data_IF_347731499548
#
_entry.id   IF_347731499548
#
_cell.length_a   1.000
_cell.length_b   1.000
_cell.length_c   1.000
_cell.angle_alpha   90.00
_cell.angle_beta   90.00
_cell.angle_gamma   90.00
#
_symmetry.space_group_name_H-M   'P 1'
#
loop_
_entity.id
_entity.type
_entity.pdbx_description
1 polymer ?
#
# COMPACT_ATOMS: atom_id res chain seq x y z
N UNK A 1 15.80 -6.67 61.44
CA UNK A 1 15.41 -6.02 60.45
C UNK A 1 15.24 -6.79 59.20
N UNK A 2 13.79 -7.02 58.70
CA UNK A 2 12.96 -7.92 58.16
C UNK A 2 13.55 -7.10 56.29
N UNK A 3 14.22 -7.60 55.44
CA UNK A 3 14.32 -7.62 54.31
C UNK A 3 13.17 -7.90 53.76
N UNK A 4 12.36 -7.26 53.20
CA UNK A 4 11.33 -7.89 51.85
C UNK A 4 11.93 -8.32 50.77
N UNK A 5 11.74 -8.66 50.51
CA UNK A 5 12.17 -9.62 48.96
C UNK A 5 11.78 -8.81 47.72
N UNK A 6 12.49 -8.47 46.85
CA UNK A 6 12.65 -7.37 45.96
C UNK A 6 11.82 -8.07 44.84
N UNK A 7 10.41 -7.45 44.59
CA UNK A 7 9.63 -7.95 43.75
C UNK A 7 10.37 -8.06 42.36
N UNK A 8 10.34 -9.45 41.78
CA UNK A 8 11.07 -9.21 40.32
C UNK A 8 10.50 -8.15 39.80
N UNK A 9 11.30 -7.13 38.97
CA UNK A 9 10.72 -6.20 37.94
C UNK A 9 9.68 -7.30 36.88
N UNK A 10 8.65 -6.62 36.94
CA UNK A 10 7.47 -7.03 35.55
C UNK A 10 8.47 -7.09 34.60
N UNK A 11 8.87 -8.55 33.72
CA UNK A 11 9.30 -8.31 32.63
C UNK A 11 8.04 -7.33 31.31
N UNK A 12 8.40 -6.37 30.97
CA UNK A 12 7.55 -5.41 30.03
C UNK A 12 6.45 -6.27 28.83
N UNK A 13 5.35 -6.44 29.41
CA UNK A 13 4.52 -6.82 28.74
C UNK A 13 4.36 -6.73 27.25
N UNK A 14 5.34 -7.82 26.60
CA UNK A 14 5.14 -7.35 25.06
C UNK A 14 4.13 -7.59 24.30
N UNK A 15 3.68 -7.11 23.30
CA UNK A 15 2.50 -7.05 22.84
C UNK A 15 2.74 -8.40 21.95
N UNK A 16 2.07 -9.72 21.18
CA UNK A 16 2.23 -10.14 20.35
C UNK A 16 1.65 -9.68 19.50
N UNK A 17 0.98 -8.60 19.14
CA UNK A 17 0.22 -8.22 18.05
C UNK A 17 0.88 -6.99 17.46
N UNK A 18 1.58 -6.37 17.89
CA UNK A 18 2.73 -5.38 17.33
C UNK A 18 3.90 -6.11 16.41
N UNK A 19 4.43 -7.17 17.33
CA UNK A 19 5.19 -8.56 16.72
C UNK A 19 4.71 -8.83 15.65
N UNK A 20 3.88 -8.98 15.51
CA UNK A 20 3.07 -10.00 14.43
C UNK A 20 2.91 -9.15 13.20
N UNK A 21 2.51 -8.16 13.55
CA UNK A 21 2.10 -6.90 12.36
C UNK A 21 3.42 -6.51 12.01
N UNK A 22 4.37 -6.15 12.84
CA UNK A 22 5.91 -6.13 12.07
C UNK A 22 6.36 -7.49 11.39
N UNK A 23 6.10 -8.38 11.72
CA UNK A 23 6.63 -9.33 10.75
C UNK A 23 5.96 -9.48 9.61
N UNK A 24 4.29 -9.22 9.63
CA UNK A 24 3.87 -9.20 8.34
C UNK A 24 3.92 -8.34 7.22
N UNK A 25 4.48 -6.85 7.78
CA UNK A 25 4.84 -5.67 7.09
C UNK A 25 6.31 -5.98 6.53
N UNK A 26 7.08 -6.66 7.31
CA UNK A 26 8.29 -6.68 7.05
C UNK A 26 8.58 -7.59 5.79
N UNK A 27 7.82 -8.66 5.69
CA UNK A 27 8.03 -9.75 4.71
C UNK A 27 7.29 -9.53 3.26
N UNK A 28 6.07 -8.36 3.37
CA UNK A 28 5.17 -7.92 2.38
C UNK A 28 6.39 -6.75 1.77
N UNK A 29 6.54 -5.98 2.69
CA UNK A 29 7.15 -5.02 2.10
C UNK A 29 8.53 -5.32 1.43
N UNK A 30 9.21 -6.70 1.74
CA UNK A 30 10.33 -7.27 1.27
C UNK A 30 10.10 -7.34 -0.59
N UNK A 31 9.07 -8.25 -0.09
CA UNK A 31 8.50 -8.87 -0.96
C UNK A 31 7.92 -7.98 -2.12
N UNK A 32 7.34 -6.72 -1.99
CA UNK A 32 6.89 -5.50 -2.81
C UNK A 32 8.08 -4.85 -3.30
N UNK A 33 9.35 -4.87 -2.30
CA UNK A 33 10.61 -4.14 -2.49
C UNK A 33 11.54 -5.02 -3.82
N UNK A 34 11.35 -6.01 -3.45
CA UNK A 34 11.87 -6.72 -4.51
C UNK A 34 11.38 -6.60 -5.85
N UNK A 35 9.77 -6.70 -6.20
CA UNK A 35 8.41 -6.35 -7.01
C UNK A 35 8.99 -5.29 -7.62
N UNK A 36 9.46 -3.83 -7.04
CA UNK A 36 9.93 -2.72 -7.42
C UNK A 36 11.26 -2.41 -8.11
N UNK A 37 12.60 -3.41 -7.15
CA UNK A 37 13.71 -3.53 -7.66
C UNK A 37 13.75 -4.44 -9.28
N UNK A 38 13.12 -5.53 -9.41
CA UNK A 38 13.15 -6.08 -11.04
C UNK A 38 12.03 -5.28 -11.76
N UNK A 39 11.32 -4.29 -11.32
CA UNK A 39 10.56 -3.37 -12.20
C UNK A 39 11.25 -1.59 -12.53
N UNK A 40 12.06 -1.85 -11.90
CA UNK A 40 13.34 -0.74 -11.83
C UNK A 40 14.70 -1.33 -13.07
N UNK A 41 14.87 -2.27 -12.72
CA UNK A 41 15.84 -2.95 -13.51
C UNK A 41 15.28 -3.32 -15.00
N UNK A 42 14.29 -3.90 -14.93
CA UNK A 42 13.54 -3.94 -16.52
C UNK A 42 13.32 -2.58 -17.25
N UNK A 43 12.95 -1.62 -16.53
CA UNK A 43 12.86 -0.28 -16.93
C UNK A 43 14.03 0.36 -17.39
N UNK A 44 15.38 -0.10 -16.52
CA UNK A 44 16.91 0.25 -16.93
C UNK A 44 17.47 -0.35 -17.72
N UNK A 45 16.75 -1.47 -18.48
CA UNK A 45 17.88 -2.36 -19.52
C UNK A 45 17.01 -2.08 -20.58
N UNK A 46 15.69 -1.91 -20.56
CA UNK A 46 14.67 -1.53 -21.40
C UNK A 46 15.49 -0.12 -22.23
N UNK A 47 15.54 0.04 -23.57
CA UNK A 47 16.14 1.05 -24.39
C UNK A 47 14.73 2.01 -24.24
N UNK A 48 15.39 3.64 -23.93
CA UNK A 48 14.27 4.44 -23.94
C UNK A 48 13.25 4.61 -24.63
N UNK A 49 13.65 4.33 -26.09
CA UNK A 49 12.72 4.37 -27.15
C UNK A 49 11.87 3.59 -27.37
N UNK A 50 11.78 1.89 -26.67
CA UNK A 50 11.44 1.05 -26.60
C UNK A 50 10.15 1.65 -25.92
N UNK A 51 10.48 2.07 -24.76
CA UNK A 51 9.61 2.67 -23.43
C UNK A 51 8.56 3.57 -24.04
N UNK A 52 9.46 4.47 -24.92
CA UNK A 52 8.49 5.41 -25.32
C UNK A 52 7.76 5.32 -26.84
N UNK A 53 8.20 4.30 -27.13
CA UNK A 53 7.33 3.36 -28.60
C UNK A 53 6.20 2.78 -27.78
N UNK A 54 6.19 1.75 -26.71
CA UNK A 54 5.06 0.93 -25.77
C UNK A 54 3.87 2.28 -25.70
N UNK A 55 4.36 3.58 -24.82
CA UNK A 55 4.07 4.58 -24.46
C UNK A 55 3.16 5.27 -25.45
N UNK A 56 3.61 5.77 -26.80
CA UNK A 56 2.88 6.03 -27.60
C UNK A 56 2.14 5.06 -28.05
N UNK A 57 2.06 3.95 -28.36
CA UNK A 57 1.25 2.99 -29.07
C UNK A 57 -0.19 2.76 -28.12
N UNK A 58 0.47 2.77 -26.99
CA UNK A 58 -0.89 2.67 -25.75
C UNK A 58 -1.55 4.08 -25.41
N UNK A 59 -0.98 5.01 -25.75
CA UNK A 59 -1.35 6.33 -25.93
C UNK A 59 -2.39 6.71 -27.16
N UNK A 60 -1.94 6.29 -28.32
CA UNK A 60 -2.81 6.49 -29.62
C UNK A 60 -3.63 5.52 -30.16
N UNK A 61 -3.60 4.45 -29.14
CA UNK A 61 -5.11 3.43 -29.49
C UNK A 61 -6.00 3.91 -28.07
N UNK A 62 -6.92 5.29 -28.96
CA UNK A 62 -8.37 5.58 -28.54
C UNK A 62 -9.08 4.43 -28.11
N UNK A 63 -9.41 3.16 -28.47
CA UNK A 63 -9.94 2.13 -27.39
C UNK A 63 -9.92 1.91 -26.00
N UNK A 64 -8.52 2.50 -25.33
CA UNK A 64 -8.27 2.36 -24.44
C UNK A 64 -7.47 3.67 -23.76
N UNK A 65 -7.30 4.60 -24.52
CA UNK A 65 -7.00 6.00 -24.09
C UNK A 65 -8.10 6.96 -23.12
N UNK A 66 -9.39 6.81 -24.03
CA UNK A 66 -10.57 7.71 -23.66
C UNK A 66 -11.09 6.98 -21.86
N UNK A 67 -10.49 5.69 -21.92
CA UNK A 67 -10.72 4.95 -20.59
C UNK A 67 -9.74 5.42 -19.50
N UNK A 68 -8.76 5.98 -19.91
CA UNK A 68 -7.48 6.13 -18.93
C UNK A 68 -7.74 7.65 -18.33
N UNK A 69 -8.19 7.72 -17.03
CA UNK A 69 -8.13 8.96 -15.85
C UNK A 69 -6.58 9.57 -16.26
N UNK A 70 -6.95 11.02 -16.45
CA UNK A 70 -5.52 11.50 -16.37
C UNK A 70 -4.74 11.14 -15.47
N UNK A 71 -4.69 11.10 -14.43
CA UNK A 71 -3.29 10.53 -13.30
C UNK A 71 -2.74 9.16 -14.11
N UNK A 72 -3.56 8.41 -14.24
CA UNK A 72 -2.76 7.30 -15.21
C UNK A 72 -1.81 7.54 -16.61
N UNK A 73 -2.40 8.66 -17.42
CA UNK A 73 -1.59 8.98 -18.35
C UNK A 73 -0.52 9.78 -17.98
N UNK A 74 -0.65 10.66 -16.90
CA UNK A 74 0.30 11.23 -16.32
C UNK A 74 1.49 9.82 -15.48
N UNK A 75 1.04 9.28 -15.17
CA UNK A 75 2.25 7.83 -14.86
C UNK A 75 3.15 7.00 -15.63
N UNK A 76 1.92 6.70 -16.69
CA UNK A 76 2.83 6.38 -17.96
C UNK A 76 3.53 6.99 -18.61
N UNK A 77 3.25 7.88 -18.66
CA UNK A 77 4.63 9.50 -19.33
C UNK A 77 6.06 9.29 -18.35
N UNK A 78 5.78 8.93 -17.10
CA UNK A 78 6.54 9.34 -15.83
C UNK A 78 6.76 7.88 -15.20
N UNK A 79 6.50 6.83 -16.05
CA UNK A 79 6.75 5.56 -16.15
C UNK A 79 8.10 4.99 -15.44
N UNK A 80 9.43 5.57 -15.37
CA UNK A 80 10.41 5.70 -14.84
C UNK A 80 10.88 6.00 -13.86
N UNK A 81 10.09 7.53 -13.44
CA UNK A 81 10.06 8.07 -12.15
C UNK A 81 8.77 7.49 -11.21
N UNK A 82 7.84 7.03 -11.45
CA UNK A 82 7.25 6.39 -11.44
C UNK A 82 7.46 5.20 -10.43
N UNK A 83 8.31 4.12 -11.08
CA UNK A 83 8.88 3.17 -10.92
C UNK A 83 10.12 3.11 -9.60
N UNK A 84 10.54 4.80 -9.47
CA UNK A 84 11.88 4.46 -8.79
C UNK A 84 10.72 5.21 -7.36
N UNK A 85 10.11 6.47 -7.50
CA UNK A 85 9.70 6.14 -6.11
C UNK A 85 8.91 5.38 -5.68
N UNK A 86 8.23 4.61 -6.32
CA UNK A 86 7.77 3.51 -5.98
C UNK A 86 8.51 2.00 -5.28
N UNK A 87 10.18 2.18 -5.75
CA UNK A 87 10.82 1.07 -4.91
C UNK A 87 11.46 2.41 -3.83
N UNK A 88 11.46 3.59 -3.23
CA UNK A 88 11.70 4.01 -2.49
C UNK A 88 10.90 3.84 -1.47
N UNK A 89 9.82 4.00 -1.68
CA UNK A 89 8.30 3.89 -0.68
C UNK A 89 8.61 2.32 -0.19
N UNK A 90 8.86 1.26 -1.26
CA UNK A 90 8.36 0.36 -0.05
C UNK A 90 9.95 -0.30 0.59
N UNK A 91 11.25 0.69 -0.14
CA UNK A 91 12.79 0.38 0.77
C UNK A 91 12.00 1.14 2.18
N UNK A 92 11.70 2.48 2.28
CA UNK A 92 11.55 2.92 2.71
C UNK A 92 10.32 2.33 4.33
N UNK A 93 9.34 1.56 3.96
CA UNK A 93 8.31 0.93 4.42
C UNK A 93 8.96 -0.64 5.04
N UNK A 94 10.26 -1.20 4.84
CA UNK A 94 10.86 -2.28 5.05
C UNK A 94 12.18 -1.35 6.28
N UNK A 95 12.25 -0.02 5.83
CA UNK A 95 13.39 0.09 7.13
C UNK A 95 12.47 0.76 8.21
N UNK A 96 11.26 0.87 8.21
CA UNK A 96 10.03 1.30 9.07
C UNK A 96 9.82 0.27 9.84
N UNK A 97 9.40 -1.08 9.26
CA UNK A 97 9.57 -2.58 9.65
C UNK A 97 10.35 -2.95 10.29
N UNK A 98 11.69 -2.80 10.58
CA UNK A 98 12.83 -3.22 11.41
C UNK A 98 12.90 -2.59 11.82
N UNK A 99 12.70 -1.27 12.38
CA UNK A 99 12.74 0.08 13.42
C UNK A 99 11.60 -0.84 14.13
N UNK A 100 10.25 -0.92 13.65
CA UNK A 100 9.51 -1.44 14.66
C UNK A 100 9.82 -2.76 15.44
N UNK A 101 10.11 -3.97 14.50
CA UNK A 101 11.04 -4.84 15.48
C UNK A 101 11.89 -3.95 16.82
N UNK A 102 13.06 -3.43 16.24
CA UNK A 102 13.67 -2.58 17.32
C UNK A 102 13.18 -1.85 18.49
N UNK A 103 11.47 -1.81 18.25
CA UNK A 103 11.28 -0.40 19.12
C UNK A 103 11.83 0.66 19.42
N UNK A 104 11.85 1.24 17.98
CA UNK A 104 12.55 2.49 18.27
C UNK A 104 11.00 3.57 18.01
N UNK A 105 10.67 4.55 18.76
CA UNK A 105 9.80 5.60 18.96
C UNK A 105 9.55 5.98 17.12
N UNK A 106 10.49 6.47 17.11
CA UNK A 106 10.81 7.22 15.19
C UNK A 106 10.13 5.91 14.72
N UNK A 107 10.53 4.62 14.86
CA UNK A 107 9.80 3.91 13.50
C UNK A 107 8.30 3.65 13.52
N UNK A 108 8.01 4.13 15.11
CA UNK A 108 6.27 3.79 15.12
C UNK A 108 5.96 5.40 14.36
N UNK A 109 6.43 6.11 14.52
CA UNK A 109 5.79 7.43 13.88
C UNK A 109 5.84 7.42 12.39
N UNK A 110 7.05 6.63 11.49
CA UNK A 110 6.82 6.73 10.27
C UNK A 110 5.76 5.61 9.82
N UNK A 111 5.71 4.63 10.84
CA UNK A 111 4.82 3.55 10.17
C UNK A 111 3.20 3.65 10.47
N UNK A 112 2.96 5.08 11.10
CA UNK A 112 1.84 5.67 11.35
C UNK A 112 1.61 6.62 10.04
N UNK A 113 2.31 7.23 9.98
CA UNK A 113 2.93 8.26 8.56
C UNK A 113 2.67 7.57 7.52
N UNK A 114 3.00 6.57 6.62
CA UNK A 114 3.16 5.56 5.87
C UNK A 114 1.51 5.09 6.28
N UNK A 115 1.03 4.48 6.75
CA UNK A 115 -0.63 3.98 7.18
C UNK A 115 -1.79 5.20 6.81
N UNK A 116 -1.05 6.04 7.05
CA UNK A 116 -1.89 7.42 6.56
C UNK A 116 -2.07 7.80 5.35
N UNK A 117 -1.50 7.62 4.76
CA UNK A 117 -0.58 8.07 3.16
C UNK A 117 -1.33 6.74 2.27
N UNK A 118 -1.43 5.57 2.70
CA UNK A 118 -1.46 4.26 2.31
C UNK A 118 -3.20 4.40 2.15
N UNK A 119 -4.03 4.31 3.22
CA UNK A 119 -5.26 5.13 3.18
C UNK A 119 -5.96 5.98 1.80
N UNK A 120 -5.20 6.78 2.00
CA UNK A 120 -5.20 8.12 0.77
C UNK A 120 -5.17 7.26 -0.43
N UNK A 121 -4.21 6.56 -0.50
CA UNK A 121 -3.61 6.05 -1.93
C UNK A 121 -4.76 4.83 -1.93
N UNK A 122 -5.29 4.03 -1.34
CA UNK A 122 -6.11 3.01 -1.41
C UNK A 122 -7.72 3.52 -2.07
N UNK A 123 -7.97 4.32 -1.06
CA UNK A 123 -9.10 5.51 -1.80
C UNK A 123 -8.65 6.03 -2.73
N UNK A 124 -8.34 6.64 -3.51
CA UNK A 124 -7.78 6.90 -4.50
C UNK A 124 -7.83 6.34 -5.77
N UNK A 125 -7.11 4.96 -5.65
CA UNK A 125 -7.29 3.80 -6.40
C UNK A 125 -8.10 3.19 -6.75
N UNK A 126 -9.10 3.61 -5.34
CA UNK A 126 -10.80 2.35 -5.23
C UNK A 126 -11.50 3.75 -5.86
N UNK A 127 -11.00 4.87 -5.55
CA UNK A 127 -12.29 5.86 -6.84
C UNK A 127 -11.82 5.87 -8.88
N UNK A 128 -10.67 5.99 -8.59
CA UNK A 128 -10.03 6.09 -10.10
C UNK A 128 -11.01 4.53 -10.79
N UNK A 129 -10.34 3.28 -9.97
CA UNK A 129 -10.79 1.71 -10.46
C UNK A 129 -12.32 1.97 -11.24
N UNK A 130 -13.07 2.57 -9.95
CA UNK A 130 -14.38 2.24 -10.17
C UNK A 130 -14.69 3.46 -11.37
N UNK A 131 -14.15 4.26 -11.41
CA UNK A 131 -14.50 5.05 -12.72
C UNK A 131 -14.01 4.84 -13.98
N UNK A 132 -13.39 4.15 -14.00
CA UNK A 132 -12.81 3.13 -15.24
C UNK A 132 -13.51 1.94 -15.43
N UNK A 133 -13.89 1.27 -14.28
CA UNK A 133 -14.59 -0.07 -14.32
C UNK A 133 -16.05 0.65 -15.15
N UNK A 134 -16.56 1.91 -14.79
CA UNK A 134 -18.03 2.01 -14.96
C UNK A 134 -17.64 2.68 -16.71
N UNK A 135 -16.44 3.74 -16.84
CA UNK A 135 -16.18 3.84 -18.00
C UNK A 135 -16.37 2.58 -19.49
N UNK A 136 -15.94 1.53 -19.12
CA UNK A 136 -15.39 0.09 -19.92
C UNK A 136 -17.30 -0.31 -19.99
N UNK A 137 -18.03 -0.69 -18.51
CA UNK A 137 -19.46 -1.17 -18.43
C UNK A 137 -20.58 -0.16 -19.70
N UNK A 138 -20.06 0.93 -19.56
CA UNK A 138 -20.77 2.17 -20.17
C UNK A 138 -20.65 1.44 -21.98
N UNK A 139 -19.33 1.57 -22.86
CA UNK A 139 -18.51 1.45 -23.75
C UNK A 139 -19.29 -0.10 -24.38
N UNK A 140 -19.09 -1.14 -23.36
CA UNK A 140 -19.69 -2.31 -23.65
C UNK A 140 -21.26 -2.42 -23.81
N UNK A 141 -22.32 -1.22 -22.84
CA UNK A 141 -23.51 -1.38 -23.37
C UNK A 141 -23.35 -1.12 -24.71
N UNK A 142 -23.19 0.04 -25.09
CA UNK A 142 -23.35 0.74 -26.14
C UNK A 142 -23.20 -0.28 -27.55
N UNK A 143 -22.25 -0.68 -27.61
CA UNK A 143 -21.78 -1.69 -28.46
C UNK A 143 -22.38 -3.53 -28.60
N UNK A 144 -23.26 -3.44 -27.46
CA UNK A 144 -24.11 -4.74 -27.28
C UNK A 144 -25.13 -4.17 -27.84
N UNK A 145 -25.86 -5.18 -29.05
CA UNK A 145 -27.21 -5.27 -29.58
C UNK A 145 -27.88 -5.22 -28.99
N UNK A 146 -28.07 -5.98 -27.79
CA UNK A 146 -29.13 -6.05 -26.81
C UNK A 146 -29.04 -4.85 -25.92
N UNK A 147 -27.83 -4.03 -25.87
CA UNK A 147 -28.32 -3.16 -24.57
C UNK A 147 -27.83 -3.43 -23.16
N UNK A 148 -27.28 -4.67 -23.37
CA UNK A 148 -26.99 -5.69 -22.01
C UNK A 148 -25.52 -5.45 -21.40
N UNK A 149 -25.47 -5.07 -20.52
CA UNK A 149 -24.17 -5.23 -19.75
C UNK A 149 -23.96 -7.24 -19.48
N UNK A 150 -22.32 -7.48 -19.80
CA UNK A 150 -22.45 -8.61 -19.50
C UNK A 150 -22.45 -9.26 -18.43
N UNK A 151 -22.78 -10.55 -18.24
CA UNK A 151 -23.34 -10.86 -16.92
C UNK A 151 -21.91 -11.51 -16.45
N UNK A 152 -21.81 -11.00 -14.50
CA UNK A 152 -20.71 -10.95 -14.14
C UNK A 152 -19.90 -9.73 -13.52
N UNK A 153 -20.27 -8.79 -14.61
CA UNK A 153 -19.55 -7.49 -14.28
C UNK A 153 -19.87 -6.66 -12.98
N UNK A 154 -21.16 -6.75 -13.05
CA UNK A 154 -21.82 -6.51 -11.54
C UNK A 154 -21.39 -6.88 -10.41
N UNK A 155 -21.61 -8.43 -10.26
CA UNK A 155 -20.64 -8.82 -9.15
C UNK A 155 -19.09 -8.63 -9.06
N UNK A 156 -18.50 -8.90 -10.04
CA UNK A 156 -17.21 -8.62 -9.81
C UNK A 156 -17.04 -6.74 -9.44
N UNK A 157 -17.85 -5.86 -9.82
CA UNK A 157 -17.92 -4.79 -9.18
C UNK A 157 -17.95 -4.23 -7.39
N UNK A 158 -18.90 -5.21 -7.11
CA UNK A 158 -19.44 -5.61 -5.73
C UNK A 158 -18.16 -5.89 -5.00
N UNK A 159 -17.77 -7.06 -5.78
CA UNK A 159 -16.59 -7.90 -4.62
C UNK A 159 -15.26 -6.98 -4.93
N UNK A 160 -14.94 -6.17 -5.55
CA UNK A 160 -13.93 -5.29 -5.79
C UNK A 160 -14.31 -4.36 -4.81
N UNK A 161 -15.72 -3.27 -4.67
CA UNK A 161 -15.87 -2.68 -3.97
C UNK A 161 -15.71 -3.55 -2.37
N UNK A 162 -16.59 -4.38 -1.38
CA UNK A 162 -16.36 -5.11 -0.65
C UNK A 162 -14.69 -5.22 0.07
N UNK A 163 -14.11 -5.75 -1.05
CA UNK A 163 -12.37 -5.87 -0.83
C UNK A 163 -11.62 -4.20 -0.55
N UNK A 164 -11.85 -3.41 -1.28
CA UNK A 164 -11.07 -2.02 -1.14
C UNK A 164 -11.54 -1.34 0.12
N UNK A 165 -12.94 -1.32 0.61
CA UNK A 165 -13.51 -1.03 2.05
C UNK A 165 -13.38 -1.77 3.02
N UNK A 166 -12.66 -3.25 2.35
CA UNK A 166 -12.53 -4.21 3.84
C UNK A 166 -11.07 -3.55 4.38
N UNK A 167 -9.66 -2.84 3.49
CA UNK A 167 -8.77 -2.91 2.75
C UNK A 167 -8.36 -1.73 3.67
N UNK A 168 -9.76 -0.78 3.13
CA UNK A 168 -9.24 0.59 4.25
C UNK A 168 -9.58 0.39 5.59
N UNK A 169 -10.80 -0.32 5.90
CA UNK A 169 -10.81 -0.42 7.57
C UNK A 169 -10.33 -1.36 8.25
N UNK A 170 -9.02 -2.22 7.61
CA UNK A 170 -7.79 -3.02 8.30
C UNK A 170 -7.07 -1.64 8.78
N UNK A 171 -6.54 -1.26 7.41
CA UNK A 171 -5.54 -0.01 7.89
C UNK A 171 -6.48 0.67 8.87
N UNK A 172 -6.99 1.29 8.74
CA UNK A 172 -7.40 2.24 9.95
C UNK A 172 -7.55 1.97 11.50
N UNK A 173 -7.81 0.76 11.56
CA UNK A 173 -8.02 -0.15 12.51
C UNK A 173 -6.20 -0.52 13.16
N UNK A 174 -5.61 -0.72 12.07
CA UNK A 174 -4.14 -0.71 12.11
C UNK A 174 -3.54 0.89 12.85
N UNK A 175 -3.83 1.65 12.28
CA UNK A 175 -3.65 3.48 12.52
C UNK A 175 -4.35 3.90 14.19
N UNK A 176 -5.40 3.25 14.47
CA UNK A 176 -5.74 3.72 15.78
C UNK A 176 -4.69 2.55 16.73
N UNK A 177 -4.50 1.16 16.24
CA UNK A 177 -4.14 0.31 16.85
C UNK A 177 -2.45 0.88 17.22
N UNK A 178 -2.02 1.44 16.13
CA UNK A 178 -0.69 2.35 16.77
C UNK A 178 -0.37 3.77 17.46
N UNK A 179 -1.83 4.39 17.64
CA UNK A 179 -1.71 5.78 18.12
C UNK A 179 -2.23 5.33 19.61
N UNK A 180 -2.90 4.07 19.77
CA UNK A 180 -3.02 3.62 21.29
C UNK A 180 -2.01 4.03 22.07
N UNK A 181 -2.68 4.41 23.78
CA UNK A 181 -1.67 4.35 24.51
C UNK A 181 -0.74 3.34 24.99
N UNK A 182 -1.61 2.37 25.02
CA UNK A 182 -0.90 1.34 25.20
C UNK A 182 0.30 0.33 24.35
N UNK A 183 0.26 0.59 23.20
CA UNK A 183 1.28 0.70 22.23
C UNK A 183 2.37 1.73 21.80
N UNK A 184 1.97 3.10 22.62
CA UNK A 184 3.32 3.83 22.49
C UNK A 184 4.06 3.64 23.70
N UNK A 185 3.15 3.28 24.62
CA UNK A 185 4.35 2.99 25.89
C UNK A 185 4.92 1.90 26.21
N UNK A 186 5.07 0.85 25.39
CA UNK A 186 6.04 0.14 24.95
C UNK A 186 7.55 0.23 23.92
N UNK A 187 7.11 1.28 23.36
CA UNK A 187 8.12 2.25 22.60
C UNK A 187 8.71 3.49 23.17
N UNK A 188 8.26 4.11 24.27
CA UNK A 188 8.79 4.68 24.89
C UNK A 188 9.36 3.87 26.50
N UNK A 189 9.37 2.52 27.13
CA UNK A 189 9.82 2.21 27.95
C UNK A 189 11.56 1.22 27.15
N UNK A 190 11.41 1.30 25.85
CA UNK A 190 12.02 0.95 25.37
C UNK A 190 13.64 1.22 25.01
N UNK A 191 13.14 2.57 24.79
CA UNK A 191 13.92 3.82 24.64
C UNK A 191 14.77 4.40 25.35
N UNK A 192 13.74 4.20 26.84
CA UNK A 192 14.53 4.31 27.95
C UNK A 192 15.71 3.25 28.83
N UNK A 193 15.20 1.77 28.14
CA UNK A 193 16.37 1.03 28.75
C UNK A 193 17.36 0.71 27.64
N UNK A 194 17.36 1.35 26.82
CA UNK A 194 18.50 1.11 25.74
C UNK A 194 19.53 2.44 26.32
#
# INVERSE_FOLDING_TARGET
>A
MTTLPATPAASGHRSTLVTVVAWVFLILSALATLGALMNVLILAVMPAATVDAIVSQVTQDTAVTHLLPAPYQFMMHHARLVALIKLVWWAAVLIASVGILQRREWARRTFVATLGIEIIVVILAFVMSQSMLMGIASQRASQSRTGQVPPGMGTGMALGGLLGVGIVAILLWLLLTFRSARVRNEFTSAERAA
#
